data_IF_430649549641
#
_entry.id   IF_430649549641
#
_cell.length_a   1.000
_cell.length_b   1.000
_cell.length_c   1.000
_cell.angle_alpha   90.00
_cell.angle_beta   90.00
_cell.angle_gamma   90.00
#
_symmetry.space_group_name_H-M   'P 1'
#
loop_
_entity.id
_entity.type
_entity.pdbx_description
1 polymer ?
#
# COMPACT_ATOMS: atom_id res chain seq x y z
N UNK A 1 15.48 13.70 -24.05
CA UNK A 1 14.40 14.12 -22.83
C UNK A 1 13.61 13.09 -23.81
N UNK A 2 12.94 12.15 -22.58
CA UNK A 2 11.99 10.81 -23.30
C UNK A 2 10.49 11.50 -22.79
N UNK A 3 10.23 12.19 -24.25
CA UNK A 3 8.40 12.81 -24.15
C UNK A 3 7.24 11.47 -23.43
N UNK A 4 6.92 11.76 -22.58
CA UNK A 4 5.48 10.45 -22.19
C UNK A 4 4.59 11.40 -22.39
N UNK A 5 3.66 10.51 -23.27
CA UNK A 5 2.44 10.66 -24.28
C UNK A 5 1.83 10.64 -23.13
N UNK A 6 0.51 11.90 -23.06
CA UNK A 6 -0.78 12.03 -21.91
C UNK A 6 -1.12 10.90 -22.28
N UNK A 7 -1.99 11.03 -20.40
CA UNK A 7 -2.78 9.70 -20.15
C UNK A 7 -2.07 8.42 -19.37
N UNK A 8 -0.76 8.39 -18.64
CA UNK A 8 -0.07 7.73 -17.65
C UNK A 8 -0.30 8.09 -16.35
N UNK A 9 -0.45 7.05 -15.69
CA UNK A 9 -0.50 6.69 -14.24
C UNK A 9 0.34 7.84 -13.40
N UNK A 10 -0.18 9.26 -12.51
CA UNK A 10 0.73 9.47 -12.39
C UNK A 10 0.32 10.41 -10.90
N UNK A 11 0.77 10.40 -9.91
CA UNK A 11 0.20 11.40 -8.37
C UNK A 11 -0.77 10.81 -8.20
N UNK A 12 -2.25 11.78 -7.74
CA UNK A 12 -3.42 11.35 -7.37
C UNK A 12 -3.93 10.51 -8.80
N UNK A 13 -3.48 10.66 -9.40
CA UNK A 13 -4.13 9.91 -11.12
C UNK A 13 -3.32 8.79 -11.18
N UNK A 14 -4.09 7.14 -10.45
CA UNK A 14 -3.10 6.00 -10.57
C UNK A 14 -1.36 5.83 -10.16
N UNK A 15 -0.79 7.06 -9.79
CA UNK A 15 -0.01 6.72 -8.69
C UNK A 15 0.59 5.88 -7.74
N UNK A 16 1.42 5.24 -7.27
CA UNK A 16 1.76 4.21 -6.56
C UNK A 16 2.30 4.95 -5.15
N UNK A 17 1.33 5.17 -4.16
CA UNK A 17 1.57 5.86 -2.87
C UNK A 17 2.68 4.56 -1.65
N UNK A 18 3.85 5.29 -1.70
CA UNK A 18 4.57 3.99 -0.46
C UNK A 18 3.60 4.25 0.97
N UNK A 19 2.73 5.75 1.43
CA UNK A 19 2.27 5.34 2.16
C UNK A 19 0.85 4.42 2.95
N UNK A 20 0.55 3.79 1.49
CA UNK A 20 -0.34 3.08 1.74
C UNK A 20 -0.20 1.59 2.10
N UNK A 21 0.92 1.18 1.96
CA UNK A 21 1.87 0.23 3.01
C UNK A 21 1.05 -0.27 4.15
N UNK A 22 1.15 0.55 4.85
CA UNK A 22 0.76 -0.19 6.51
C UNK A 22 -0.93 -0.24 6.73
N UNK A 23 -1.72 0.49 5.63
CA UNK A 23 -3.21 0.58 5.26
C UNK A 23 -2.97 -1.34 4.73
N UNK A 24 -2.27 -1.84 3.56
CA UNK A 24 -2.53 -3.16 3.18
C UNK A 24 -2.20 -3.97 4.26
N UNK A 25 -1.25 -3.79 4.98
CA UNK A 25 -0.63 -4.55 5.93
C UNK A 25 -1.67 -4.78 7.12
N UNK A 26 -2.26 -3.71 7.86
CA UNK A 26 -3.93 -4.02 8.67
C UNK A 26 -4.60 -5.01 8.16
N UNK A 27 -5.04 -4.46 6.34
CA UNK A 27 -6.06 -5.25 6.34
C UNK A 27 -5.62 -6.82 5.85
N UNK A 28 -4.09 -7.24 5.75
CA UNK A 28 -4.06 -8.65 5.02
C UNK A 28 -3.79 -9.13 6.81
N UNK A 29 -3.55 -8.39 7.65
CA UNK A 29 -3.25 -9.33 9.21
C UNK A 29 -5.06 -9.60 9.14
N UNK A 30 -5.57 -8.44 9.46
CA UNK A 30 -7.63 -8.54 9.66
C UNK A 30 -8.13 -9.69 8.83
N UNK A 31 -7.73 -10.00 7.58
CA UNK A 31 -8.42 -10.82 6.83
C UNK A 31 -7.81 -12.15 6.80
N UNK A 32 -6.80 -12.48 7.89
CA UNK A 32 -5.97 -14.03 8.37
C UNK A 32 -4.73 -13.82 6.76
N UNK A 33 -4.34 -12.55 5.94
CA UNK A 33 -3.43 -13.13 4.32
C UNK A 33 -1.83 -12.15 5.16
N UNK A 34 -1.33 -12.64 6.03
CA UNK A 34 -0.21 -11.81 6.20
C UNK A 34 0.76 -12.30 5.24
N UNK A 35 0.89 -13.28 4.31
CA UNK A 35 2.02 -13.15 3.32
C UNK A 35 1.72 -12.57 2.23
N UNK A 36 0.54 -11.36 2.41
CA UNK A 36 0.50 -10.39 0.93
C UNK A 36 1.27 -9.18 1.51
N UNK A 37 0.76 -9.48 2.78
CA UNK A 37 1.61 -7.48 3.37
C UNK A 37 3.37 -8.24 3.67
N UNK A 38 3.90 -9.70 3.76
CA UNK A 38 4.84 -9.85 3.47
C UNK A 38 6.09 -9.51 2.48
N UNK A 39 5.19 -9.73 1.29
CA UNK A 39 5.41 -9.76 -0.35
C UNK A 39 5.80 -8.08 -0.60
N UNK A 40 4.40 -7.13 -0.17
CA UNK A 40 4.86 -5.83 -0.33
C UNK A 40 5.73 -5.32 -0.07
N UNK A 41 5.81 -5.57 1.48
CA UNK A 41 7.21 -5.11 2.09
C UNK A 41 8.42 -5.40 2.06
N UNK A 42 8.67 -6.86 1.18
CA UNK A 42 10.37 -7.49 0.58
C UNK A 42 9.94 -6.16 -0.56
N UNK A 43 8.90 -6.01 -1.79
CA UNK A 43 8.77 -5.12 -2.73
C UNK A 43 9.40 -3.77 -2.51
N UNK A 44 8.87 -2.83 -1.64
CA UNK A 44 8.91 -1.85 -0.90
C UNK A 44 10.76 -1.92 -0.32
N UNK A 45 11.35 -2.59 0.45
CA UNK A 45 12.52 -2.49 0.97
C UNK A 45 13.77 -2.60 -0.48
N UNK A 46 13.19 -3.29 -0.94
CA UNK A 46 14.41 -3.15 -2.43
C UNK A 46 14.60 -2.19 -3.04
N UNK A 47 13.88 -0.90 -2.53
CA UNK A 47 14.26 0.18 -3.80
C UNK A 47 13.75 1.77 -2.28
N UNK A 48 12.89 1.64 -1.26
CA UNK A 48 12.47 2.92 -0.62
C UNK A 48 13.66 4.04 -0.50
N UNK A 49 14.57 2.99 0.37
CA UNK A 49 15.87 3.08 0.99
C UNK A 49 16.93 4.27 0.05
N UNK A 50 17.08 3.18 -1.31
CA UNK A 50 17.72 3.65 -2.29
C UNK A 50 17.21 5.09 -3.29
N UNK A 51 15.81 4.87 -3.21
CA UNK A 51 15.24 5.92 -4.23
C UNK A 51 15.24 7.28 -3.16
N UNK A 52 15.70 7.59 -2.10
CA UNK A 52 15.46 8.43 -0.66
C UNK A 52 14.11 8.65 -0.42
N UNK A 53 13.33 7.61 -0.11
CA UNK A 53 12.03 7.72 0.49
C UNK A 53 11.21 8.72 -0.53
N UNK A 54 10.90 8.52 -1.71
CA UNK A 54 10.06 9.27 -2.30
C UNK A 54 8.16 9.38 -1.69
N UNK A 55 7.90 10.40 -2.26
CA UNK A 55 6.14 10.64 -1.80
C UNK A 55 5.24 9.51 -2.62
N UNK A 56 5.43 9.39 -3.87
CA UNK A 56 4.92 8.70 -5.08
C UNK A 56 6.06 8.31 -5.73
N UNK A 57 5.48 7.34 -6.20
CA UNK A 57 5.80 6.56 -7.92
C UNK A 57 4.89 7.05 -9.23
N UNK A 58 5.54 7.00 -10.28
CA UNK A 58 4.82 7.10 -11.68
C UNK A 58 4.49 5.85 -12.27
N UNK A 59 3.99 5.96 -13.49
CA UNK A 59 3.58 4.63 -14.23
C UNK A 59 2.66 3.37 -13.50
N UNK A 60 2.21 2.48 -14.55
CA UNK A 60 1.02 1.66 -14.11
C UNK A 60 1.30 0.73 -13.31
N UNK A 61 3.56 0.38 -13.28
CA UNK A 61 3.91 -0.40 -12.19
C UNK A 61 4.52 0.31 -11.01
N UNK A 62 4.50 1.38 -11.04
CA UNK A 62 5.33 2.40 -10.01
C UNK A 62 6.82 2.02 -9.95
N UNK A 63 7.15 1.76 -11.24
CA UNK A 63 8.37 2.03 -12.18
C UNK A 63 9.32 3.10 -11.80
N UNK A 64 8.55 4.49 -12.14
CA UNK A 64 9.67 6.07 -11.68
C UNK A 64 9.07 6.18 -10.67
N UNK A 65 10.51 6.95 -10.18
CA UNK A 65 10.10 7.99 -9.05
C UNK A 65 9.17 9.34 -9.55
N UNK A 66 8.71 9.54 -8.60
CA UNK A 66 7.01 10.48 -8.69
C UNK A 66 7.60 11.73 -9.66
N UNK A 67 7.16 12.33 -10.58
CA UNK A 67 7.66 13.67 -11.52
C UNK A 67 8.30 14.84 -10.73
N UNK A 68 6.44 14.77 -9.48
CA UNK A 68 6.92 16.23 -8.72
C UNK A 68 7.28 15.18 -7.20
N UNK A 69 7.78 14.34 -6.90
CA UNK A 69 7.57 13.37 -5.86
C UNK A 69 8.68 14.35 -4.96
N UNK A 70 8.20 14.72 -3.49
CA UNK A 70 9.39 14.92 -2.83
C UNK A 70 10.03 13.70 -2.54
N UNK A 71 11.77 13.70 -2.04
CA UNK A 71 12.26 12.64 -1.15
C UNK A 71 12.48 12.99 0.49
N UNK A 72 12.32 12.43 1.16
CA UNK A 72 12.01 12.20 2.59
C UNK A 72 10.92 12.52 3.17
N UNK A 73 10.02 11.87 2.36
CA UNK A 73 9.08 12.14 2.67
C UNK A 73 8.39 11.40 4.04
N UNK A 74 7.90 12.19 5.16
CA UNK A 74 7.92 11.51 6.42
C UNK A 74 6.61 10.71 6.29
N UNK A 75 5.59 10.22 5.97
CA UNK A 75 4.62 9.33 5.92
C UNK A 75 5.15 8.28 5.22
N UNK A 76 5.95 8.44 3.94
CA UNK A 76 6.47 6.96 3.92
C UNK A 76 7.45 5.85 4.31
N UNK A 77 8.17 6.92 5.08
CA UNK A 77 8.59 6.69 6.00
C UNK A 77 7.70 5.67 7.02
N UNK A 78 7.14 6.40 7.70
CA UNK A 78 6.30 6.16 8.93
C UNK A 78 5.38 4.63 8.38
N UNK A 79 4.62 5.42 7.13
CA UNK A 79 4.00 4.25 6.47
C UNK A 79 4.71 2.95 6.42
N UNK A 80 5.97 2.68 6.38
CA UNK A 80 6.68 1.34 6.10
C UNK A 80 7.16 1.13 7.34
N UNK A 81 7.57 1.86 8.65
CA UNK A 81 7.97 1.34 9.74
C UNK A 81 6.37 0.52 10.38
N UNK A 82 4.90 1.18 10.42
CA UNK A 82 4.34 1.02 10.94
C UNK A 82 3.87 -0.39 10.27
N UNK A 83 4.10 -0.59 8.86
CA UNK A 83 3.40 -2.10 8.27
C UNK A 83 4.67 -3.34 8.86
N UNK A 84 5.91 -2.90 9.48
CA UNK A 84 6.81 -3.80 9.74
C UNK A 84 5.98 -4.16 11.63
N UNK A 85 6.00 -3.04 12.18
CA UNK A 85 5.84 -3.58 13.45
C UNK A 85 4.17 -4.03 13.28
N UNK A 86 3.33 -3.50 12.43
CA UNK A 86 1.75 -4.04 12.26
C UNK A 86 2.23 -5.93 12.01
N UNK A 87 3.40 -6.61 11.31
CA UNK A 87 3.67 -7.98 10.90
C UNK A 87 4.55 -8.15 12.15
N UNK A 88 5.25 -7.71 12.74
CA UNK A 88 5.94 -7.99 14.19
C UNK A 88 5.25 -8.69 15.41
N UNK A 89 3.77 -7.17 16.09
CA UNK A 89 3.13 -8.15 16.38
C UNK A 89 1.92 -7.28 15.58
N UNK A 90 1.12 -8.44 15.47
CA UNK A 90 -0.34 -8.19 15.19
C UNK A 90 -1.45 -7.60 16.13
N UNK A 91 -0.78 -8.00 17.68
CA UNK A 91 -1.94 -7.28 18.84
C UNK A 91 -1.95 -6.15 18.71
N UNK A 92 -1.43 -4.71 18.04
CA UNK A 92 -1.69 -3.41 17.58
C UNK A 92 -2.34 -3.38 16.17
N UNK A 93 -3.33 -4.64 16.13
CA UNK A 93 -4.14 -4.00 14.63
C UNK A 93 -4.98 -3.27 15.60
N UNK A 94 -5.34 -3.66 16.52
CA UNK A 94 -6.99 -3.57 17.31
C UNK A 94 -6.66 -1.79 18.10
N UNK A 95 -5.71 -1.08 17.53
CA UNK A 95 -5.45 0.69 17.47
C UNK A 95 -6.67 1.01 16.53
N UNK A 96 -6.66 0.55 15.12
CA UNK A 96 -6.93 1.03 14.19
C UNK A 96 -8.37 0.25 13.69
N UNK A 97 -8.47 -1.29 13.66
CA UNK A 97 -9.05 -1.43 13.27
C UNK A 97 -10.07 -2.67 14.20
N UNK A 98 -11.65 -2.04 14.17
CA UNK A 98 -12.97 -2.51 14.98
C UNK A 98 -12.83 -3.54 14.86
N UNK A 99 -12.94 -4.72 15.50
CA UNK A 99 -13.74 -6.03 15.60
C UNK A 99 -15.01 -6.37 14.91
N UNK A 100 -15.02 -7.20 14.11
CA UNK A 100 -16.61 -6.80 13.50
C UNK A 100 -17.45 -8.23 14.63
N UNK A 101 -19.06 -7.38 14.89
CA UNK A 101 -19.75 -7.27 16.00
C UNK A 101 -19.85 -9.11 15.70
N UNK A 102 -19.83 -10.15 16.69
CA UNK A 102 -19.95 -11.76 16.12
C UNK A 102 -21.33 -12.13 16.23
N UNK A 103 -22.25 -11.58 15.53
CA UNK A 103 -23.65 -11.19 15.63
C UNK A 103 -24.16 -10.89 13.64
N UNK A 104 -23.27 -10.35 13.78
CA UNK A 104 -23.04 -9.85 12.13
C UNK A 104 -22.42 -10.75 11.40
N UNK A 105 -23.08 -11.83 10.77
CA UNK A 105 -22.25 -12.90 9.52
C UNK A 105 -22.40 -11.70 8.05
N UNK A 106 -21.47 -11.66 7.83
CA UNK A 106 -21.15 -10.82 6.51
C UNK A 106 -21.66 -11.53 5.48
N UNK A 107 -22.87 -11.77 5.01
CA UNK A 107 -22.67 -12.30 3.99
C UNK A 107 -22.30 -11.78 2.64
N UNK A 108 -20.90 -12.06 2.73
CA UNK A 108 -19.84 -11.41 1.44
C UNK A 108 -20.80 -12.31 -0.06
N UNK A 109 -21.59 -11.57 -0.24
CA UNK A 109 -22.35 -11.58 -1.52
C UNK A 109 -21.66 -11.25 -2.87
N UNK A 110 -20.51 -12.37 -3.05
CA UNK A 110 -19.70 -11.94 -4.31
C UNK A 110 -20.79 -11.15 -5.19
N UNK A 111 -20.07 -9.90 -5.58
CA UNK A 111 -20.21 -9.26 -6.46
C UNK A 111 -20.34 -9.84 -7.96
N UNK A 112 -21.53 -10.40 -8.72
CA UNK A 112 -21.28 -10.90 -10.34
C UNK A 112 -20.45 -9.76 -11.06
N UNK A 113 -19.63 -9.56 -11.25
CA UNK A 113 -19.47 -8.07 -12.48
C UNK A 113 -19.32 -9.53 -13.25
N UNK A 114 -19.95 -8.66 -14.64
CA UNK A 114 -20.62 -9.41 -15.70
C UNK A 114 -19.38 -10.26 -16.23
N UNK A 115 -19.09 -11.14 -16.48
CA UNK A 115 -18.93 -12.12 -18.14
C UNK A 115 -19.82 -11.97 -19.44
N UNK A 116 -18.69 -10.50 -20.50
CA UNK A 116 -19.24 -10.10 -21.45
C UNK A 116 -18.42 -8.69 -21.59
#
# INVERSE_FOLDING_TARGET
MMHVSGHGCHNHNGGSWPVLLWLVTAACIKTGRPQIARRAIELAETRLSKDGWPEYYDGKQGRYIGKQARKHQTWSVAGYLVAKMLLEDPSHLGMIAIEEDKHLKPVLRRSSSWTA
#
